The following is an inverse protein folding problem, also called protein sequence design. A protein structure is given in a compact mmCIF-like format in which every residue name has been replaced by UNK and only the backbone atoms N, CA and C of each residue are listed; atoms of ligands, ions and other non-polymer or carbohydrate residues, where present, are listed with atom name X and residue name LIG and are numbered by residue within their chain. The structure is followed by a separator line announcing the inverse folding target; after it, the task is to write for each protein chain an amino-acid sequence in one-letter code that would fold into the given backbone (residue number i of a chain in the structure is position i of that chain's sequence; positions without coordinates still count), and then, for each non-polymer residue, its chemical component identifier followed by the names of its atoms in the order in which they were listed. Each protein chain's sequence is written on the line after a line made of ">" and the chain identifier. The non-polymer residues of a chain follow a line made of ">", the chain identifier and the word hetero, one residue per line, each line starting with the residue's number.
data_IF_437427514476
#
_entry.id   IF_437427514476
#
_cell.length_a   1.000
_cell.length_b   1.000
_cell.length_c   1.000
_cell.angle_alpha   90.00
_cell.angle_beta   90.00
_cell.angle_gamma   90.00
#
_symmetry.space_group_name_H-M   'P 1'
#
loop_
_entity.id
_entity.type
_entity.pdbx_description
1 polymer ?
#
# COMPACT_ATOMS: atom_id res chain seq x y z
N UNK A 1 -3.50 43.69 9.84
CA UNK A 1 -4.09 42.33 10.01
C UNK A 1 -2.48 41.71 9.95
N UNK A 2 -1.49 41.16 10.56
CA UNK A 2 -0.08 40.41 10.63
C UNK A 2 -0.58 38.69 9.63
N UNK A 3 0.10 38.73 8.70
CA UNK A 3 0.31 37.48 7.90
C UNK A 3 0.37 36.15 8.72
N UNK A 4 0.02 35.34 8.82
CA UNK A 4 0.47 34.04 9.17
C UNK A 4 1.64 33.29 8.56
N UNK A 5 2.32 32.49 9.50
CA UNK A 5 4.02 31.81 9.01
C UNK A 5 3.23 30.68 8.07
N UNK A 6 4.32 30.43 7.09
CA UNK A 6 3.84 29.33 6.17
C UNK A 6 5.01 28.36 6.92
N UNK A 7 5.06 27.93 7.76
CA UNK A 7 6.38 26.97 8.40
C UNK A 7 5.51 25.37 8.04
N UNK A 8 6.64 24.28 7.67
CA UNK A 8 5.94 23.05 7.68
C UNK A 8 4.42 22.76 8.37
N UNK A 9 4.56 22.93 10.12
CA UNK A 9 3.82 22.28 11.15
C UNK A 9 2.66 23.52 11.58
N UNK A 10 2.66 24.94 10.89
CA UNK A 10 1.97 25.74 11.05
C UNK A 10 0.57 25.13 11.48
N UNK A 11 -0.19 26.20 12.16
CA UNK A 11 -1.54 24.97 12.52
C UNK A 11 -1.86 24.13 12.78
N UNK A 12 -0.96 22.97 13.28
CA UNK A 12 -0.98 21.77 13.52
C UNK A 12 -1.14 21.10 15.16
N UNK A 13 -1.19 22.08 15.47
CA UNK A 13 -1.38 22.23 17.03
C UNK A 13 -2.46 20.94 17.41
N UNK A 14 -3.61 21.15 17.01
CA UNK A 14 -4.98 20.19 17.09
C UNK A 14 -4.54 18.56 16.35
N UNK A 15 -4.00 18.68 15.26
CA UNK A 15 -3.87 17.84 14.12
C UNK A 15 -3.15 16.83 14.76
N UNK A 16 -1.80 17.35 15.59
CA UNK A 16 -1.02 16.17 15.88
C UNK A 16 -0.68 16.40 16.89
N UNK A 17 -1.88 16.29 17.76
CA UNK A 17 -2.34 16.05 19.32
C UNK A 17 -2.17 14.77 19.60
N UNK A 18 -1.53 13.93 20.31
CA UNK A 18 -2.06 12.52 20.63
C UNK A 18 -3.32 13.07 21.97
N UNK A 19 -4.03 11.80 22.03
CA UNK A 19 -4.99 11.80 22.86
C UNK A 19 -4.38 11.88 24.75
N UNK A 20 -4.96 12.37 25.61
CA UNK A 20 -4.50 12.65 27.23
C UNK A 20 -4.11 11.08 27.55
N UNK A 21 -4.81 10.04 26.78
CA UNK A 21 -4.66 8.76 27.10
C UNK A 21 -3.27 8.23 26.50
N UNK A 22 -2.73 8.29 25.47
CA UNK A 22 -1.99 8.15 24.58
C UNK A 22 -0.59 9.05 24.67
N UNK A 23 -0.84 10.09 25.94
CA UNK A 23 0.75 10.87 25.71
C UNK A 23 1.87 9.85 26.31
N UNK A 24 2.55 10.16 25.86
CA UNK A 24 3.95 9.46 25.57
C UNK A 24 4.10 8.16 25.22
N UNK A 25 3.13 7.17 24.43
CA UNK A 25 2.58 6.43 23.70
C UNK A 25 3.92 5.44 22.27
N UNK A 26 4.70 5.41 22.69
CA UNK A 26 5.20 5.02 20.95
C UNK A 26 4.06 4.16 20.31
N UNK A 27 4.09 4.48 19.02
CA UNK A 27 3.11 3.14 17.85
C UNK A 27 3.25 1.88 18.45
N UNK A 28 2.03 1.27 18.67
CA UNK A 28 2.19 -0.16 18.91
C UNK A 28 3.22 -0.73 17.76
N UNK A 29 3.86 -2.13 18.04
CA UNK A 29 4.68 -3.01 17.29
C UNK A 29 3.44 -3.45 16.50
N UNK A 30 2.02 -3.94 16.29
CA UNK A 30 1.10 -4.01 15.43
C UNK A 30 0.68 -3.19 14.33
N UNK A 31 1.35 -2.31 14.56
CA UNK A 31 1.25 -0.86 13.33
C UNK A 31 2.69 -1.08 12.21
N UNK A 32 3.70 -1.32 12.95
CA UNK A 32 4.67 -1.01 12.82
C UNK A 32 5.36 -2.44 11.91
N UNK A 33 5.05 -3.78 12.45
CA UNK A 33 4.68 -5.19 11.64
C UNK A 33 4.42 -5.70 10.36
N UNK A 34 3.36 -4.87 10.16
CA UNK A 34 2.48 -4.66 8.81
C UNK A 34 3.43 -4.23 6.94
N UNK A 35 3.50 -5.32 7.36
CA UNK A 35 4.16 -5.49 5.70
C UNK A 35 3.22 -5.12 4.24
N UNK A 36 3.67 -3.68 3.78
CA UNK A 36 2.62 -3.89 3.13
C UNK A 36 3.33 -3.78 1.38
N UNK A 37 2.49 -4.66 0.68
CA UNK A 37 3.25 -5.01 -0.50
C UNK A 37 2.43 -3.70 -1.89
N UNK A 38 3.52 -3.52 -3.01
CA UNK A 38 2.83 -2.75 -4.39
C UNK A 38 1.47 -2.81 -4.74
N UNK A 39 0.69 -1.86 -4.56
CA UNK A 39 -0.67 -2.07 -4.93
C UNK A 39 -1.68 -1.72 -3.32
N UNK A 40 -1.42 -2.24 -2.26
CA UNK A 40 -1.94 -2.05 -1.09
C UNK A 40 -2.64 -0.69 -0.83
N UNK A 41 -3.59 0.00 -0.44
CA UNK A 41 -4.03 0.96 0.13
C UNK A 41 -3.64 1.24 1.33
N UNK A 42 -3.68 2.10 1.54
CA UNK A 42 -3.17 2.93 3.18
C UNK A 42 -3.81 4.03 3.45
N UNK A 43 -4.21 4.29 4.64
CA UNK A 43 -4.39 5.62 5.50
C UNK A 43 -2.92 6.12 5.96
N UNK A 44 -2.84 7.77 5.41
CA UNK A 44 -1.89 8.22 6.07
C UNK A 44 -2.22 9.31 7.01
N UNK A 45 -1.62 8.60 8.26
CA UNK A 45 -2.19 9.21 9.59
C UNK A 45 -1.16 9.58 10.30
N UNK A 46 -0.38 10.62 10.69
CA UNK A 46 0.65 11.39 11.07
C UNK A 46 0.67 10.94 12.47
N UNK A 47 1.98 10.22 13.18
CA UNK A 47 1.49 10.40 14.36
C UNK A 47 2.76 11.04 15.07
N UNK A 48 2.60 12.05 16.12
CA UNK A 48 3.61 12.77 15.83
C UNK A 48 4.96 12.66 17.22
N UNK A 49 4.23 11.45 17.80
CA UNK A 49 5.84 10.91 18.52
C UNK A 49 6.97 10.67 17.53
N UNK A 50 6.93 10.30 16.80
CA UNK A 50 7.74 9.95 15.43
C UNK A 50 8.39 11.34 14.28
N UNK A 51 9.70 11.66 14.34
CA UNK A 51 9.67 12.73 13.84
C UNK A 51 10.12 12.65 12.41
N UNK A 52 10.68 11.44 12.27
CA UNK A 52 11.29 10.74 11.13
C UNK A 52 10.17 10.74 9.85
N UNK A 53 10.07 11.57 8.39
CA UNK A 53 9.45 11.08 7.39
C UNK A 53 8.10 11.43 7.47
N UNK A 54 7.70 12.39 8.75
CA UNK A 54 6.10 12.59 9.03
C UNK A 54 5.67 13.52 7.77
N UNK A 55 4.28 13.12 7.25
CA UNK A 55 3.99 13.79 6.18
C UNK A 55 3.27 15.48 6.76
N UNK A 56 3.24 16.15 5.97
CA UNK A 56 2.66 17.76 5.75
C UNK A 56 1.27 17.39 6.12
N UNK A 57 0.72 18.33 6.96
CA UNK A 57 -0.39 18.32 7.20
C UNK A 57 -1.96 18.32 6.08
N UNK A 58 -1.40 18.54 5.40
CA UNK A 58 -2.13 18.38 3.74
C UNK A 58 -2.31 16.82 3.92
N UNK A 59 -1.42 16.18 4.12
CA UNK A 59 -1.41 14.44 3.59
C UNK A 59 -2.32 13.84 4.54
N UNK A 60 -2.48 14.66 5.76
CA UNK A 60 -2.97 13.71 6.78
C UNK A 60 -4.55 13.16 6.82
N UNK A 61 -4.97 12.19 7.02
CA UNK A 61 -6.36 11.81 6.60
C UNK A 61 -6.47 11.18 5.28
N UNK A 62 -5.70 11.34 4.62
CA UNK A 62 -5.93 10.88 2.97
C UNK A 62 -5.49 9.70 2.52
N UNK A 63 -6.11 8.35 1.86
CA UNK A 63 -5.62 7.94 1.34
C UNK A 63 -4.98 7.60 0.13
N UNK A 64 -3.70 7.05 0.21
CA UNK A 64 -2.93 6.71 -0.46
C UNK A 64 -2.20 5.29 -1.58
N UNK A 65 -1.78 4.71 -2.17
CA UNK A 65 -1.44 3.25 -2.73
C UNK A 65 -0.52 3.43 -2.42
N UNK A 66 0.44 2.08 -1.91
CA UNK A 66 2.01 1.65 -2.00
C UNK A 66 2.48 1.38 -2.87
N UNK A 67 3.18 1.70 -3.59
CA UNK A 67 4.02 1.46 -5.01
C UNK A 67 5.64 1.26 -4.57
N UNK A 68 6.58 1.19 -3.59
CA UNK A 68 7.36 0.18 -3.41
C UNK A 68 7.68 0.37 -2.34
N UNK A 69 8.58 0.11 -1.72
CA UNK A 69 9.42 -0.26 -0.19
C UNK A 69 10.96 0.46 -0.79
N UNK A 70 11.66 1.85 -0.09
CA UNK A 70 12.77 2.04 -0.21
C UNK A 70 13.30 1.65 1.36
N UNK A 71 14.46 0.78 1.75
CA UNK A 71 14.71 0.88 2.93
C UNK A 71 13.44 0.48 3.94
N UNK A 72 13.47 1.52 5.19
CA UNK A 72 12.85 1.89 5.99
C UNK A 72 11.24 2.23 5.60
N UNK A 73 11.32 3.11 4.58
CA UNK A 73 10.36 3.80 4.49
C UNK A 73 9.27 3.20 3.06
N UNK A 74 8.06 3.27 2.86
CA UNK A 74 7.34 3.18 1.58
C UNK A 74 6.96 4.60 0.76
N UNK A 75 6.77 4.24 -0.59
CA UNK A 75 6.83 5.28 -1.33
C UNK A 75 5.30 4.69 -1.47
N UNK A 76 4.50 6.62 -1.09
CA UNK A 76 3.09 6.28 -1.58
C UNK A 76 2.84 7.74 -2.10
N UNK A 77 1.48 7.52 -3.35
CA UNK A 77 1.21 7.74 -3.90
C UNK A 77 -0.16 7.97 -3.79
N UNK A 78 -0.36 9.57 -3.61
CA UNK A 78 -1.71 9.99 -3.30
C UNK A 78 -2.50 11.37 -4.27
N UNK A 79 -3.86 11.13 -4.78
CA UNK A 79 -3.98 12.42 -5.70
C UNK A 79 -4.72 13.55 -4.30
N UNK A 80 -3.86 14.41 -4.62
CA UNK A 80 -4.66 15.88 -4.19
C UNK A 80 -4.82 16.93 -5.13
N UNK A 81 -6.24 16.99 -5.23
CA UNK A 81 -7.00 17.56 -6.39
C UNK A 81 -6.87 17.38 -7.55
N UNK A 82 -6.60 17.66 -8.38
CA UNK A 82 -5.78 17.34 -9.76
C UNK A 82 -4.54 16.64 -9.81
N UNK A 83 -3.58 16.76 -9.14
CA UNK A 83 -2.17 16.17 -9.41
C UNK A 83 -2.02 15.01 -8.56
N UNK A 84 -1.24 14.22 -8.80
CA UNK A 84 -0.76 13.04 -8.40
C UNK A 84 0.47 12.96 -7.36
N UNK A 85 1.06 13.08 -6.28
CA UNK A 85 1.71 13.88 -5.33
C UNK A 85 2.41 11.99 -4.60
N UNK A 86 3.70 11.94 -4.35
CA UNK A 86 4.47 10.86 -3.98
C UNK A 86 4.99 11.35 -2.12
N UNK A 87 4.69 10.35 -1.80
CA UNK A 87 5.64 10.76 -0.38
C UNK A 87 6.41 9.37 -0.07
N UNK A 88 7.31 9.91 0.74
CA UNK A 88 8.12 8.73 1.65
C UNK A 88 7.68 8.74 3.18
N UNK A 89 6.77 7.98 2.97
CA UNK A 89 6.55 7.24 4.51
C UNK A 89 6.92 6.18 5.56
N UNK A 90 7.07 6.43 6.75
CA UNK A 90 7.50 5.12 7.55
C UNK A 90 6.02 4.90 8.37
N UNK A 91 6.32 3.30 8.19
CA UNK A 91 5.14 2.39 8.62
C UNK A 91 4.38 3.16 9.66
N UNK A 92 5.21 3.79 10.72
CA UNK A 92 4.29 4.55 12.07
C UNK A 92 3.14 5.14 11.80
N UNK A 93 3.33 6.04 10.45
CA UNK A 93 2.49 7.08 9.80
C UNK A 93 1.21 6.62 8.98
N UNK A 94 1.70 4.84 8.90
CA UNK A 94 0.32 4.40 7.81
C UNK A 94 -0.47 3.90 8.72
N UNK A 95 -1.50 3.38 7.93
CA UNK A 95 -2.57 2.32 8.63
C UNK A 95 -3.27 1.63 7.36
N UNK A 96 -3.37 0.49 7.50
CA UNK A 96 -4.60 -0.30 6.98
C UNK A 96 -5.26 0.33 6.05
N UNK A 97 -5.85 0.00 5.11
CA UNK A 97 -7.12 0.86 4.30
C UNK A 97 -7.71 -0.70 3.90
N UNK A 98 -7.34 -1.74 3.93
CA UNK A 98 -7.84 -3.18 3.13
C UNK A 98 -8.18 -4.31 3.72
N UNK A 99 -9.53 -4.64 3.57
CA UNK A 99 -9.83 -5.78 4.33
C UNK A 99 -8.43 -6.94 4.35
N UNK A 100 -8.28 -7.96 5.54
CA UNK A 100 -7.22 -8.86 5.17
C UNK A 100 -8.18 -10.32 4.33
N UNK A 101 -8.99 -10.05 4.64
CA UNK A 101 -10.20 -10.81 3.89
C UNK A 101 -10.05 -10.88 2.18
N UNK A 102 -10.04 -9.72 2.00
CA UNK A 102 -10.11 -9.33 0.42
C UNK A 102 -8.98 -9.29 0.22
N UNK A 103 -7.35 -9.12 0.63
CA UNK A 103 -6.36 -10.02 0.49
C UNK A 103 -6.38 -11.08 0.07
N UNK A 104 -6.55 -12.07 0.96
CA UNK A 104 -6.73 -13.75 0.95
C UNK A 104 -7.41 -14.21 0.04
N UNK A 105 -8.96 -13.48 -0.60
CA UNK A 105 -9.51 -13.46 -1.77
C UNK A 105 -9.04 -13.84 -2.95
N UNK A 106 -8.26 -12.22 -3.16
CA UNK A 106 -7.55 -12.23 -4.38
C UNK A 106 -5.95 -13.11 -4.61
N UNK A 107 -5.92 -13.43 -3.91
CA UNK A 107 -4.55 -14.50 -3.82
C UNK A 107 -5.22 -16.01 -4.24
N UNK A 108 -6.13 -16.10 -3.53
CA UNK A 108 -6.61 -17.69 -3.98
C UNK A 108 -7.26 -17.80 -5.01
N UNK A 109 -8.14 -16.59 -5.61
CA UNK A 109 -8.56 -16.41 -7.42
C UNK A 109 -7.41 -16.13 -8.08
N UNK A 110 -6.38 -15.91 -8.03
CA UNK A 110 -5.11 -15.51 -8.96
C UNK A 110 -4.26 -17.05 -8.84
N UNK A 111 -4.88 -17.71 -7.58
CA UNK A 111 -3.88 -19.43 -7.66
C UNK A 111 -4.46 -20.14 -8.51
N UNK A 112 -6.35 -20.20 -8.37
CA UNK A 112 -7.33 -20.64 -9.38
C UNK A 112 -6.91 -20.22 -10.66
N UNK A 113 -7.07 -19.41 -11.09
CA UNK A 113 -6.53 -18.84 -12.34
C UNK A 113 -5.21 -19.43 -12.97
N UNK A 114 -4.00 -19.01 -12.65
CA UNK A 114 -3.08 -19.39 -12.50
C UNK A 114 -3.11 -21.57 -13.15
N UNK A 115 -3.93 -22.17 -12.14
CA UNK A 115 -4.25 -23.75 -12.32
C UNK A 115 -5.14 -24.10 -13.27
N UNK A 116 -5.91 -23.24 -13.75
CA UNK A 116 -7.20 -23.58 -14.98
C UNK A 116 -5.92 -22.98 -16.11
N UNK A 117 -5.52 -21.76 -16.17
CA UNK A 117 -4.47 -21.44 -16.99
C UNK A 117 -3.45 -22.72 -17.56
N UNK A 118 -3.05 -23.41 -16.40
CA UNK A 118 -2.10 -24.51 -16.60
C UNK A 118 -2.34 -25.75 -17.59
N UNK A 119 -3.51 -26.12 -16.93
CA UNK A 119 -4.81 -27.16 -17.52
C UNK A 119 -4.71 -26.67 -18.93
N UNK A 120 -5.28 -25.81 -19.41
CA UNK A 120 -5.31 -25.33 -20.81
C UNK A 120 -4.67 -25.39 -21.25
N UNK A 121 -3.26 -24.53 -21.34
CA UNK A 121 -2.10 -24.95 -21.72
C UNK A 121 -1.97 -26.54 -22.51
N UNK A 122 -1.78 -27.34 -21.12
CA UNK A 122 -0.85 -28.81 -21.25
C UNK A 122 -2.47 -29.52 -22.26
N UNK A 123 -3.49 -28.93 -22.05
CA UNK A 123 -4.52 -29.85 -22.92
C UNK A 123 -3.83 -28.79 -24.58
N UNK A 124 -4.02 -27.93 -24.36
CA UNK A 124 -3.69 -27.32 -26.45
C UNK A 124 -2.69 -27.98 -26.63
N UNK A 125 -1.20 -28.44 -25.95
CA UNK A 125 -0.14 -29.09 -26.41
C UNK A 125 -0.35 -30.32 -26.57
N UNK A 126 -1.31 -31.40 -25.52
CA UNK A 126 -1.45 -32.74 -26.01
C UNK A 126 -2.16 -32.60 -27.21
N UNK A 127 -3.63 -31.88 -27.93
CA UNK A 127 -3.64 -31.99 -28.90
C UNK A 127 -3.16 -31.27 -30.31
N UNK A 128 -1.79 -30.42 -29.86
CA UNK A 128 -1.38 -30.31 -31.31
C UNK A 128 -0.19 -31.57 -31.16
N UNK A 129 0.14 -31.83 -29.93
CA UNK A 129 1.05 -33.49 -30.57
C UNK A 129 0.33 -34.46 -31.47
N UNK A 130 -0.67 -35.05 -30.83
CA UNK A 130 -1.40 -35.73 -31.46
C UNK A 130 -1.84 -35.44 -33.29
N UNK A 131 -2.09 -34.23 -33.37
CA UNK A 131 -2.37 -33.79 -34.49
C UNK A 131 -0.57 -33.60 -35.68
N UNK A 132 -0.07 -33.82 -34.86
CA UNK A 132 1.42 -33.97 -35.88
C UNK A 132 1.84 -35.53 -36.10
N UNK A 133 1.45 -36.42 -35.02
CA UNK A 133 1.64 -37.85 -34.98
C UNK A 133 1.25 -38.46 -36.72
N UNK A 134 0.23 -37.95 -37.37
CA UNK A 134 -0.25 -39.13 -38.77
C UNK A 134 0.56 -38.79 -39.73
N UNK A 135 1.73 -37.33 -39.49
CA UNK A 135 2.32 -36.83 -40.94
C UNK A 135 3.39 -37.31 -41.07
N UNK A 136 4.50 -37.96 -39.64
CA UNK A 136 5.66 -38.79 -39.89
C UNK A 136 5.71 -40.02 -40.24
N UNK A 137 4.66 -40.68 -40.74
CA UNK A 137 4.40 -42.33 -41.39
C UNK A 137 3.64 -42.14 -42.82
N UNK A 138 4.10 -41.04 -43.46
CA UNK A 138 3.90 -41.34 -44.79
C UNK A 138 5.45 -41.04 -45.28
#
# INVERSE_FOLDING_TARGET
>A
MVKAPQGLRHRTRKIFSKSVRERGAVPPLSRILINYMPGDRVYIVADPAIHKAMPHRRYHGKVGTVVDKRGRAYIVQLKVGSKIKTLFLLPEHMRPAFSIEERVKNIVEKLKQILQTAKQHRKMMLETLQKLQPTIQR
#
